data_IF_699435802947
#
_entry.id   IF_699435802947
#
_cell.length_a   1.000
_cell.length_b   1.000
_cell.length_c   1.000
_cell.angle_alpha   90.00
_cell.angle_beta   90.00
_cell.angle_gamma   90.00
#
_symmetry.space_group_name_H-M   'P 1'
#
loop_
_entity.id
_entity.type
_entity.pdbx_description
1 polymer ?
#
# COMPACT_ATOMS: atom_id res chain seq x y z
N UNK A 1 -13.50 -21.13 17.05
CA UNK A 1 -12.67 -21.21 15.22
C UNK A 1 -13.65 -20.79 13.82
N UNK A 2 -13.34 -19.61 13.33
CA UNK A 2 -14.19 -19.68 12.09
C UNK A 2 -13.02 -19.91 10.92
N UNK A 3 -13.80 -20.32 10.33
CA UNK A 3 -12.95 -20.73 8.52
C UNK A 3 -13.49 -20.26 7.56
N UNK A 4 -12.52 -19.33 6.80
CA UNK A 4 -12.94 -18.69 5.89
C UNK A 4 -12.28 -18.90 4.80
N UNK A 5 -12.57 -18.40 3.47
CA UNK A 5 -11.76 -18.59 2.18
C UNK A 5 -11.10 -17.67 1.83
N UNK A 6 -9.79 -17.82 0.96
CA UNK A 6 -9.10 -16.49 0.16
C UNK A 6 -10.34 -15.89 0.05
N UNK A 7 -9.99 -14.25 -0.86
CA UNK A 7 -10.47 -13.46 -1.28
C UNK A 7 -9.67 -12.25 -1.76
N UNK A 8 -10.10 -11.62 -2.42
CA UNK A 8 -9.79 -10.17 -3.00
C UNK A 8 -10.60 -9.65 -3.14
N UNK A 9 -10.04 -7.89 -3.33
CA UNK A 9 -11.17 -6.63 -3.64
C UNK A 9 -9.75 -5.55 -4.40
N UNK A 10 -10.66 -4.97 -5.18
CA UNK A 10 -9.62 -4.09 -6.36
C UNK A 10 -10.68 -2.97 -5.95
N UNK A 11 -9.73 -1.79 -5.39
CA UNK A 11 -9.79 -0.50 -4.56
C UNK A 11 -9.78 0.52 -5.40
N UNK A 12 -11.09 1.56 -5.63
CA UNK A 12 -10.88 2.73 -6.27
C UNK A 12 -9.99 3.67 -5.87
N UNK A 13 -9.28 3.95 -6.81
CA UNK A 13 -8.02 4.92 -6.93
C UNK A 13 -8.45 6.30 -5.77
N UNK A 14 -7.72 6.76 -5.25
CA UNK A 14 -8.29 8.29 -4.30
C UNK A 14 -8.61 9.41 -5.57
N UNK A 15 -8.80 10.58 -5.42
CA UNK A 15 -9.22 11.69 -6.09
C UNK A 15 -7.79 12.08 -5.79
N UNK A 16 -7.57 13.39 -6.70
CA UNK A 16 -6.32 14.03 -6.72
C UNK A 16 -6.32 15.31 -5.34
N UNK A 17 -7.57 15.28 -4.88
CA UNK A 17 -7.63 16.63 -4.02
C UNK A 17 -7.21 15.93 -2.68
N UNK A 18 -6.84 16.64 -1.77
CA UNK A 18 -5.94 16.45 -0.31
C UNK A 18 -7.13 14.64 0.76
N UNK A 19 -8.25 15.84 0.64
CA UNK A 19 -9.42 15.09 1.41
C UNK A 19 -9.16 13.56 1.30
N UNK A 20 -9.70 13.27 -0.70
CA UNK A 20 -9.76 11.70 -0.54
C UNK A 20 -8.63 11.06 -0.59
N UNK A 21 -7.11 11.81 -0.59
CA UNK A 21 -5.92 11.06 -0.51
C UNK A 21 -5.90 10.95 1.24
N UNK A 22 -6.12 11.98 2.03
CA UNK A 22 -6.54 11.80 3.74
C UNK A 22 -6.98 10.68 3.78
N UNK A 23 -8.31 10.18 3.28
CA UNK A 23 -10.13 9.22 4.04
C UNK A 23 -9.04 7.89 3.16
N UNK A 24 -8.10 7.45 2.18
CA UNK A 24 -7.77 6.40 1.40
C UNK A 24 -6.30 6.30 2.45
N UNK A 25 -5.70 6.66 2.83
CA UNK A 25 -5.04 6.25 3.66
C UNK A 25 -5.25 6.11 5.01
N UNK A 26 -6.27 6.66 5.71
CA UNK A 26 -7.18 6.23 6.62
C UNK A 26 -7.70 4.66 6.55
N UNK A 27 -8.40 4.56 5.41
CA UNK A 27 -8.83 3.39 5.17
C UNK A 27 -7.73 2.23 5.14
N UNK A 28 -6.57 2.49 4.21
CA UNK A 28 -5.36 1.50 4.55
C UNK A 28 -5.03 1.26 5.84
N UNK A 29 -4.75 2.09 6.31
CA UNK A 29 -4.28 2.18 7.83
C UNK A 29 -5.19 1.72 8.92
N UNK A 30 -7.12 2.09 9.01
CA UNK A 30 -7.79 1.04 9.67
C UNK A 30 -7.40 -0.31 9.41
N UNK A 31 -7.46 -0.64 8.26
CA UNK A 31 -7.32 -2.79 7.58
C UNK A 31 -5.94 -2.49 8.71
N UNK A 32 -5.09 -2.58 9.11
CA UNK A 32 -3.58 -2.89 10.09
C UNK A 32 -4.18 -3.09 11.14
N UNK A 33 -5.13 -2.17 12.09
CA UNK A 33 -5.77 -1.96 13.31
C UNK A 33 -6.86 -2.56 13.52
N UNK A 34 -7.34 -2.86 12.30
CA UNK A 34 -9.10 -3.77 12.65
C UNK A 34 -10.08 -2.56 13.66
N UNK A 35 -9.44 -1.24 12.47
CA UNK A 35 -10.14 0.23 13.64
C UNK A 35 -11.34 0.01 12.28
N UNK A 36 -11.75 -0.28 11.18
CA UNK A 36 -12.69 0.46 9.88
C UNK A 36 -13.58 1.41 10.55
N UNK A 37 -14.29 0.53 12.17
CA UNK A 37 -15.30 0.83 12.76
C UNK A 37 -14.72 2.44 13.41
N UNK A 38 -14.27 3.24 13.47
CA UNK A 38 -13.74 3.86 13.22
C UNK A 38 -13.75 5.51 12.30
N UNK A 39 -14.07 4.90 10.85
CA UNK A 39 -13.77 5.52 9.91
C UNK A 39 -15.22 6.25 9.87
N UNK A 40 -14.80 7.62 10.21
CA UNK A 40 -15.81 8.74 10.42
C UNK A 40 -15.57 10.03 8.81
N UNK A 41 -16.37 10.62 8.88
CA UNK A 41 -16.50 12.37 7.77
C UNK A 41 -15.26 12.85 7.81
N UNK A 42 -14.86 13.10 9.02
CA UNK A 42 -14.04 14.02 10.00
C UNK A 42 -12.72 13.21 10.22
N UNK A 43 -12.24 11.80 10.36
CA UNK A 43 -11.58 11.33 11.07
C UNK A 43 -10.16 11.13 10.70
N UNK A 44 -10.16 11.25 9.27
CA UNK A 44 -9.15 11.18 8.36
C UNK A 44 -7.85 11.85 8.67
N UNK A 45 -7.78 13.43 8.77
CA UNK A 45 -7.09 14.16 9.15
C UNK A 45 -6.38 13.98 10.29
N UNK A 46 -7.50 13.80 11.33
CA UNK A 46 -6.76 12.96 12.74
C UNK A 46 -5.78 12.20 12.76
N UNK A 47 -5.98 10.98 12.05
CA UNK A 47 -5.53 9.87 11.85
C UNK A 47 -4.38 10.20 11.07
N UNK A 48 -4.34 10.66 10.07
CA UNK A 48 -3.12 11.00 8.77
C UNK A 48 -2.06 11.09 9.59
N UNK A 49 -2.86 12.84 10.80
CA UNK A 49 -1.85 13.83 11.35
C UNK A 49 -1.02 12.51 12.77
N UNK A 50 -1.25 11.75 13.18
CA UNK A 50 -1.18 10.61 14.29
C UNK A 50 0.24 9.97 13.51
N UNK A 51 -0.54 9.32 12.45
CA UNK A 51 0.84 8.56 11.39
C UNK A 51 1.76 9.26 10.97
N UNK A 52 1.78 10.61 10.93
CA UNK A 52 2.70 11.81 10.46
C UNK A 52 3.91 11.55 11.70
N UNK A 53 3.21 12.27 12.90
CA UNK A 53 3.26 11.90 14.18
C UNK A 53 4.73 11.03 14.58
N UNK A 54 4.16 10.04 14.59
CA UNK A 54 4.93 8.52 15.15
C UNK A 54 5.61 8.25 13.78
N UNK A 55 5.99 8.77 12.86
CA UNK A 55 6.25 8.41 12.20
C UNK A 55 6.36 6.53 11.22
N UNK A 56 4.81 6.09 11.39
CA UNK A 56 4.54 5.10 10.70
C UNK A 56 4.19 5.37 9.30
N UNK A 57 5.26 5.69 8.38
CA UNK A 57 5.11 6.50 7.53
C UNK A 57 4.61 5.06 5.92
N UNK A 58 4.93 3.65 6.70
CA UNK A 58 4.40 2.36 5.03
C UNK A 58 3.21 3.10 4.82
N UNK A 59 1.81 3.71 5.97
CA UNK A 59 0.65 3.32 5.15
C UNK A 59 0.44 4.90 3.96
N UNK A 60 1.44 6.00 4.43
CA UNK A 60 1.28 6.83 3.29
C UNK A 60 2.02 6.30 2.11
N UNK A 61 2.44 5.21 1.61
CA UNK A 61 3.18 4.61 0.69
C UNK A 61 1.94 4.15 -0.29
N UNK A 62 0.65 4.06 0.07
CA UNK A 62 -0.61 3.34 -0.98
C UNK A 62 -1.16 4.58 -1.30
N UNK A 63 -0.74 5.91 -0.99
CA UNK A 63 -1.50 7.40 -2.02
C UNK A 63 0.31 7.28 -3.00
N UNK A 64 -0.41 7.68 -4.04
CA UNK A 64 0.86 8.48 -4.98
C UNK A 64 0.40 9.79 -6.08
N UNK A 65 0.91 11.26 -5.48
CA UNK A 65 1.23 12.31 -6.18
C UNK A 65 1.97 12.04 -7.77
N UNK A 66 1.38 12.81 -8.78
CA UNK A 66 1.29 12.28 -9.89
C UNK A 66 1.55 13.89 -10.40
N UNK A 67 2.92 13.95 -11.14
CA UNK A 67 2.76 15.43 -12.04
C UNK A 67 3.45 15.24 -13.18
N UNK A 68 2.95 15.99 -14.57
CA UNK A 68 3.75 16.61 -15.60
C UNK A 68 4.21 17.90 -15.85
N UNK A 69 5.42 17.86 -16.36
CA UNK A 69 6.65 19.03 -15.88
C UNK A 69 7.32 19.12 -17.49
N UNK A 70 7.63 20.24 -18.07
CA UNK A 70 8.18 20.87 -18.86
C UNK A 70 9.64 19.98 -18.83
N UNK A 71 11.03 19.73 -19.48
CA UNK A 71 11.99 18.82 -19.92
C UNK A 71 12.93 19.61 -19.03
N UNK A 72 12.83 21.02 -18.66
CA UNK A 72 13.93 21.71 -18.00
C UNK A 72 13.38 21.32 -16.46
N UNK A 73 12.32 21.22 -15.93
CA UNK A 73 11.64 20.94 -14.35
C UNK A 73 12.37 19.31 -13.90
N UNK A 74 11.81 18.90 -15.45
CA UNK A 74 12.33 16.86 -15.28
C UNK A 74 13.73 16.66 -15.45
N UNK A 75 14.77 17.53 -16.24
CA UNK A 75 16.00 17.33 -16.03
C UNK A 75 16.70 18.09 -14.74
N UNK A 76 15.98 18.63 -13.73
CA UNK A 76 16.24 19.53 -12.50
C UNK A 76 16.04 18.51 -11.30
N UNK A 77 14.89 17.85 -11.67
CA UNK A 77 14.53 16.78 -10.94
C UNK A 77 15.60 15.75 -10.46
N UNK A 78 16.17 15.32 -12.21
CA UNK A 78 16.65 14.51 -12.48
C UNK A 78 17.81 14.72 -11.93
N UNK A 79 18.54 15.51 -12.03
CA UNK A 79 20.10 16.03 -11.32
C UNK A 79 19.91 16.34 -9.85
N UNK A 80 18.88 16.65 -9.11
CA UNK A 80 18.92 16.83 -7.92
C UNK A 80 18.60 15.21 -7.19
N UNK A 81 17.67 14.43 -7.61
CA UNK A 81 17.37 13.13 -7.31
C UNK A 81 19.18 12.50 -7.13
N UNK A 82 19.74 12.65 -8.21
CA UNK A 82 20.79 12.02 -8.77
C UNK A 82 22.19 12.87 -7.81
N UNK A 83 22.20 14.05 -7.38
CA UNK A 83 22.83 14.21 -6.17
C UNK A 83 22.51 13.87 -4.67
N UNK A 84 21.24 13.90 -4.36
CA UNK A 84 20.95 13.40 -3.31
C UNK A 84 21.85 11.78 -2.98
N UNK A 85 21.18 11.13 -4.29
CA UNK A 85 21.78 9.33 -4.56
C UNK A 85 23.42 9.33 -4.08
N UNK A 86 24.05 10.24 -4.73
CA UNK A 86 25.87 10.56 -4.48
C UNK A 86 26.09 11.05 -3.23
N UNK A 87 25.67 11.89 -2.62
CA UNK A 87 26.25 12.21 -1.83
C UNK A 87 25.60 11.39 -0.34
N UNK A 88 24.31 11.26 -0.20
CA UNK A 88 23.99 10.57 1.42
C UNK A 88 23.65 9.34 0.97
N UNK A 89 23.35 8.66 -0.07
CA UNK A 89 23.24 7.02 -0.37
C UNK A 89 21.15 6.98 -0.61
N UNK A 90 20.80 8.71 -0.62
CA UNK A 90 19.15 8.50 -0.64
C UNK A 90 18.37 7.45 -1.65
N UNK A 91 17.89 6.89 -1.37
CA UNK A 91 16.91 6.11 -2.19
C UNK A 91 15.95 6.58 -2.79
N UNK A 92 15.75 7.36 -4.26
CA UNK A 92 14.60 7.87 -4.58
C UNK A 92 13.74 6.47 -5.08
N UNK A 93 12.48 6.78 -4.77
CA UNK A 93 10.82 6.14 -5.08
C UNK A 93 10.49 7.42 -5.87
N UNK A 94 10.71 7.84 -6.38
CA UNK A 94 9.87 8.82 -7.44
C UNK A 94 10.05 8.14 -8.55
N UNK A 95 9.17 7.60 -9.24
CA UNK A 95 9.22 7.12 -11.00
C UNK A 95 9.00 8.54 -12.05
N UNK A 96 10.05 7.84 -12.70
CA UNK A 96 9.98 9.10 -13.79
C UNK A 96 9.89 8.68 -15.24
N UNK A 97 9.50 9.13 -16.34
CA UNK A 97 9.02 8.58 -18.01
C UNK A 97 9.03 10.08 -18.42
N UNK A 98 9.84 10.04 -19.61
CA UNK A 98 9.89 11.00 -20.54
C UNK A 98 9.34 10.92 -21.88
N UNK A 99 9.31 12.01 -22.48
CA UNK A 99 8.40 12.08 -24.04
C UNK A 99 9.23 12.87 -24.61
N UNK A 100 10.35 12.60 -25.35
CA UNK A 100 10.75 13.50 -25.98
C UNK A 100 10.25 14.16 -27.48
N UNK A 101 9.06 13.95 -27.90
CA UNK A 101 8.17 13.82 -28.81
C UNK A 101 7.31 15.72 -28.13
N UNK A 102 6.99 15.11 -27.29
CA UNK A 102 5.93 16.23 -26.81
C UNK A 102 6.41 17.13 -25.79
N UNK A 103 8.13 17.02 -25.73
CA UNK A 103 8.71 17.84 -24.60
C UNK A 103 8.38 18.04 -23.32
N UNK A 104 7.55 16.98 -22.39
CA UNK A 104 7.37 16.36 -20.98
C UNK A 104 7.85 15.57 -20.35
N UNK A 105 8.23 15.84 -19.20
CA UNK A 105 8.27 14.54 -18.02
C UNK A 105 7.19 13.93 -17.20
N UNK A 106 7.18 12.67 -16.99
CA UNK A 106 6.18 12.54 -15.75
C UNK A 106 6.79 12.33 -14.64
N UNK A 107 6.46 12.67 -13.25
CA UNK A 107 7.68 12.33 -12.27
C UNK A 107 6.47 11.91 -11.09
N UNK A 108 6.26 10.62 -10.45
CA UNK A 108 5.35 10.58 -9.79
C UNK A 108 6.07 9.95 -8.55
N UNK A 109 4.99 9.66 -7.31
CA UNK A 109 5.47 9.19 -5.96
C UNK A 109 4.58 8.93 -5.29
N UNK A 110 4.89 7.82 -4.03
CA UNK A 110 3.91 8.18 -2.85
C UNK A 110 4.57 9.18 -2.08
N UNK A 111 3.15 9.73 -1.00
CA UNK A 111 3.41 10.30 -0.28
C UNK A 111 4.67 10.34 0.80
N UNK A 112 5.37 9.06 1.46
CA UNK A 112 6.17 9.32 2.10
C UNK A 112 7.35 9.15 1.35
N UNK A 113 7.63 9.15 -0.41
CA UNK A 113 8.45 9.08 -1.06
C UNK A 113 8.97 10.60 -1.52
N UNK A 114 7.58 11.02 -1.43
CA UNK A 114 7.79 12.99 -1.43
C UNK A 114 8.66 13.95 -0.20
N UNK A 115 7.71 13.03 0.97
CA UNK A 115 8.44 13.58 2.55
C UNK A 115 9.66 13.51 2.72
N UNK A 116 10.15 12.18 1.88
CA UNK A 116 11.48 11.58 2.20
C UNK A 116 12.60 12.68 1.53
N UNK A 117 12.08 12.95 0.11
CA UNK A 117 12.91 13.94 -1.13
C UNK A 117 13.30 15.05 -0.44
N UNK A 118 11.92 15.92 0.00
CA UNK A 118 12.26 17.11 0.75
C UNK A 118 12.75 17.38 2.08
N UNK A 119 12.53 15.95 3.29
CA UNK A 119 13.80 16.00 4.12
C UNK A 119 15.21 15.81 4.00
N UNK A 120 15.62 15.39 2.71
CA UNK A 120 16.52 15.03 2.24
C UNK A 120 17.42 16.34 1.84
N UNK A 121 16.77 16.60 1.12
CA UNK A 121 16.82 18.29 0.50
C UNK A 121 17.16 19.28 1.68
N UNK A 122 16.46 19.19 2.47
CA UNK A 122 17.17 20.25 3.77
C UNK A 122 17.97 19.84 4.66
N UNK A 123 18.18 18.47 4.66
CA UNK A 123 19.07 18.31 5.27
C UNK A 123 20.43 18.58 4.57
N UNK A 124 20.40 18.36 3.23
CA UNK A 124 21.90 17.55 2.49
C UNK A 124 22.45 19.55 1.21
N UNK A 125 21.06 19.97 1.38
CA UNK A 125 20.92 21.02 0.57
C UNK A 125 20.95 22.07 1.31
N UNK A 126 19.71 22.17 2.39
CA UNK A 126 19.65 23.49 3.14
C UNK A 126 18.32 24.10 2.62
N UNK A 127 17.86 23.70 1.63
CA UNK A 127 16.77 24.64 1.34
C UNK A 127 15.43 23.50 0.96
N UNK A 128 14.14 23.59 0.55
CA UNK A 128 13.43 22.97 -0.20
C UNK A 128 13.55 23.27 -1.41
N UNK A 129 13.64 22.29 -2.36
CA UNK A 129 13.67 22.63 -4.48
C UNK A 129 11.96 23.49 -4.65
N UNK A 130 12.09 24.34 -4.96
CA UNK A 130 11.03 25.64 -5.84
C UNK A 130 9.84 24.86 -6.37
N UNK A 131 10.32 23.75 -7.09
CA UNK A 131 9.48 23.09 -7.76
C UNK A 131 8.46 22.40 -6.53
N UNK A 132 8.84 21.96 -5.53
CA UNK A 132 7.84 21.58 -4.61
C UNK A 132 7.15 22.23 -3.65
N UNK A 133 7.17 23.95 -3.60
CA UNK A 133 6.08 24.74 -3.16
C UNK A 133 4.73 24.65 -3.45
N UNK A 134 4.63 24.37 -4.63
CA UNK A 134 3.03 24.42 -5.49
C UNK A 134 2.51 22.73 -4.22
N UNK A 135 3.29 21.93 -4.46
CA UNK A 135 2.80 20.53 -3.90
C UNK A 135 2.59 20.72 -2.40
N UNK A 136 3.63 21.34 -1.77
CA UNK A 136 3.18 21.59 -0.11
C UNK A 136 2.24 22.51 0.30
N UNK A 137 2.14 23.47 -0.59
CA UNK A 137 0.78 24.70 -0.75
C UNK A 137 -0.57 23.76 -1.32
N UNK A 138 -0.44 22.86 -2.25
CA UNK A 138 -2.00 22.15 -2.51
C UNK A 138 -2.27 20.96 -1.32
N UNK A 139 -1.04 20.49 -0.51
CA UNK A 139 -1.68 19.27 0.44
C UNK A 139 -0.82 19.66 1.55
N UNK A 140 -0.85 20.90 2.07
CA UNK A 140 -0.57 21.28 3.60
C UNK A 140 -0.95 20.33 4.55
N UNK A 141 -2.11 19.44 4.77
CA UNK A 141 -1.89 18.29 5.60
C UNK A 141 -1.32 17.15 5.46
N UNK A 142 -0.87 16.85 4.51
CA UNK A 142 -0.03 15.69 4.08
C UNK A 142 1.74 16.29 4.34
N UNK A 143 1.99 17.40 3.94
CA UNK A 143 3.29 18.23 4.34
C UNK A 143 2.85 19.27 5.52
N UNK A 144 2.69 18.74 6.74
CA UNK A 144 2.84 20.20 7.76
C UNK A 144 3.92 20.23 8.55
N UNK A 145 4.90 19.70 8.31
CA UNK A 145 6.18 20.54 9.02
C UNK A 145 6.81 21.60 7.96
N UNK A 146 6.06 21.64 6.89
CA UNK A 146 6.62 22.34 5.63
C UNK A 146 6.19 23.45 5.21
N UNK A 147 4.68 23.46 5.28
CA UNK A 147 3.79 24.04 4.92
C UNK A 147 3.49 26.17 5.62
N UNK A 148 4.03 25.79 6.88
CA UNK A 148 3.91 27.26 7.01
C UNK A 148 5.36 27.98 6.30
N UNK A 149 6.38 27.79 5.61
CA UNK A 149 7.52 27.78 4.99
C UNK A 149 7.08 28.45 3.54
N UNK A 150 5.78 28.43 3.22
CA UNK A 150 5.65 28.50 1.58
C UNK A 150 4.88 29.55 1.61
N UNK A 151 5.83 30.82 0.59
CA UNK A 151 5.11 32.15 0.81
C UNK A 151 3.86 31.86 -0.76
N UNK A 152 2.84 32.48 -0.01
CA UNK A 152 1.51 31.98 -1.28
C UNK A 152 1.75 32.75 -2.26
N UNK A 153 2.28 34.07 -2.30
CA UNK A 153 2.67 34.71 -3.39
C UNK A 153 3.37 34.20 -4.13
N UNK A 154 4.40 33.39 -4.15
CA UNK A 154 5.48 32.33 -4.60
C UNK A 154 5.04 31.45 -5.51
N UNK A 155 3.91 31.20 -4.90
CA UNK A 155 3.50 29.68 -5.60
C UNK A 155 3.01 29.58 -6.89
N UNK A 156 1.87 30.57 -7.03
CA UNK A 156 1.88 30.70 -8.63
C UNK A 156 3.11 31.16 -9.96
N UNK A 157 4.27 32.06 -8.95
CA UNK A 157 5.21 31.99 -10.01
C UNK A 157 5.73 30.90 -9.95
N UNK A 158 6.02 30.00 -9.33
CA UNK A 158 6.41 28.62 -9.53
C UNK A 158 6.07 27.22 -9.87
N UNK A 159 4.48 27.47 -9.86
CA UNK A 159 3.86 26.10 -10.59
C UNK A 159 4.50 25.41 -11.40
N UNK A 160 5.87 25.02 -11.40
CA UNK A 160 6.31 23.57 -12.13
C UNK A 160 5.88 22.51 -12.31
N UNK A 161 5.39 21.61 -11.17
CA UNK A 161 4.21 20.87 -11.32
C UNK A 161 2.97 20.81 -11.58
N UNK A 162 2.37 20.20 -13.18
CA UNK A 162 1.03 20.00 -12.86
C UNK A 162 0.75 18.87 -12.47
N UNK A 163 -0.41 18.49 -11.53
CA UNK A 163 -0.61 17.71 -11.05
C UNK A 163 -2.02 17.06 -12.11
N UNK A 164 -1.82 16.15 -12.56
CA UNK A 164 -1.80 14.47 -13.32
C UNK A 164 -2.89 13.30 -12.54
N UNK A 165 -3.97 12.83 -13.59
CA UNK A 165 -4.18 11.81 -13.03
C UNK A 165 -4.06 10.85 -13.79
N UNK A 166 -4.61 9.30 -13.91
CA UNK A 166 -4.14 8.27 -14.48
C UNK A 166 -4.82 8.71 -15.66
N UNK A 167 -5.70 9.47 -16.22
CA UNK A 167 -6.72 9.34 -17.74
C UNK A 167 -5.87 10.21 -18.01
N UNK A 168 -5.05 11.11 -17.66
CA UNK A 168 -3.90 11.85 -18.25
C UNK A 168 -2.87 11.01 -19.15
N UNK A 169 -2.49 9.62 -18.86
CA UNK A 169 -1.43 9.37 -18.57
C UNK A 169 -1.58 8.85 -20.41
N UNK A 170 -1.20 8.87 -21.59
CA UNK A 170 -1.07 8.93 -22.95
C UNK A 170 -0.32 7.69 -23.45
N UNK A 171 0.54 6.83 -23.13
CA UNK A 171 1.38 6.05 -23.28
C UNK A 171 1.09 4.50 -22.56
N UNK A 172 1.03 2.91 -23.27
CA UNK A 172 1.41 1.59 -22.36
C UNK A 172 2.37 2.47 -21.44
N UNK A 173 3.72 2.64 -21.67
CA UNK A 173 4.94 2.73 -20.60
C UNK A 173 4.18 3.83 -19.36
N UNK A 174 3.81 5.00 -19.73
CA UNK A 174 3.11 5.62 -18.89
C UNK A 174 2.75 4.92 -17.79
N UNK A 175 1.60 4.29 -18.17
CA UNK A 175 0.81 3.85 -17.52
C UNK A 175 1.34 2.29 -16.58
N UNK A 176 2.19 1.38 -17.57
CA UNK A 176 2.91 0.43 -16.46
C UNK A 176 3.52 1.09 -15.64
N UNK A 177 4.28 2.41 -15.56
CA UNK A 177 5.12 3.17 -14.64
C UNK A 177 4.36 3.64 -13.47
N UNK A 178 3.28 4.31 -13.92
CA UNK A 178 2.95 5.38 -13.11
C UNK A 178 1.53 5.33 -12.49
N UNK A 179 0.79 4.43 -13.17
CA UNK A 179 -0.82 3.99 -12.94
C UNK A 179 -0.31 3.07 -11.87
N UNK A 180 -0.76 3.26 -11.00
CA UNK A 180 -0.84 2.76 -9.21
C UNK A 180 -2.30 2.32 -8.85
N UNK A 181 -2.52 0.62 -8.76
CA UNK A 181 -3.31 -0.15 -8.32
C UNK A 181 -3.26 -0.82 -7.26
N UNK A 182 -4.68 -1.08 -6.34
CA UNK A 182 -4.36 -1.29 -4.70
C UNK A 182 -5.42 -2.40 -5.00
N UNK A 183 -4.96 -3.55 -4.31
CA UNK A 183 -5.71 -4.55 -4.11
C UNK A 183 -5.22 -4.80 -2.71
N UNK A 184 -6.95 -5.48 -2.10
CA UNK A 184 -7.14 -5.97 -0.77
C UNK A 184 -7.07 -7.38 -0.76
N UNK A 185 -6.25 -8.25 -0.24
CA UNK A 185 -6.57 -9.36 -0.37
C UNK A 185 -6.74 -10.24 1.30
N UNK A 186 -7.79 -11.38 1.56
CA UNK A 186 -7.73 -12.05 2.57
C UNK A 186 -7.27 -13.23 2.29
N UNK A 187 -5.94 -13.94 2.74
CA UNK A 187 -5.54 -15.21 2.83
C UNK A 187 -5.35 -15.28 4.10
N UNK A 188 -4.21 -17.06 3.78
CA UNK A 188 -3.58 -17.04 5.37
C UNK A 188 -1.82 -16.10 5.58
N UNK A 189 -1.52 -16.54 6.74
CA UNK A 189 -0.01 -15.56 6.68
C UNK A 189 0.93 -16.01 6.05
N UNK A 190 1.34 -17.59 5.66
CA UNK A 190 2.12 -18.28 4.90
C UNK A 190 1.88 -17.33 3.16
N UNK A 191 0.73 -17.23 2.77
CA UNK A 191 0.73 -16.70 1.23
C UNK A 191 1.04 -15.04 1.39
N UNK A 192 1.15 -14.46 2.68
CA UNK A 192 1.44 -12.77 2.84
C UNK A 192 2.75 -12.79 3.14
N UNK A 193 3.49 -13.76 3.41
CA UNK A 193 4.94 -13.76 3.75
C UNK A 193 5.56 -14.23 2.10
N UNK A 194 4.78 -14.87 1.39
CA UNK A 194 5.39 -14.71 -0.45
C UNK A 194 4.87 -13.45 -1.08
N UNK A 195 3.64 -12.86 -0.38
CA UNK A 195 3.18 -11.41 -1.18
C UNK A 195 3.96 -10.26 -1.33
N UNK A 196 4.39 -10.26 0.20
CA UNK A 196 5.37 -8.95 0.63
C UNK A 196 6.97 -9.31 -0.02
N UNK A 197 7.18 -10.33 -0.94
CA UNK A 197 8.45 -10.56 -1.69
C UNK A 197 8.08 -9.99 -2.84
N UNK A 198 6.99 -9.34 -3.21
CA UNK A 198 7.35 -8.84 -4.51
C UNK A 198 7.67 -7.02 -4.11
N UNK A 199 8.35 -6.43 -5.11
CA UNK A 199 9.33 -5.60 -5.13
C UNK A 199 9.46 -4.56 -6.52
N UNK A 200 9.27 -3.28 -6.63
CA UNK A 200 8.53 -2.15 -5.54
C UNK A 200 6.78 -2.56 -5.66
N UNK A 201 6.57 -2.30 -3.82
CA UNK A 201 5.67 -2.36 -4.19
C UNK A 201 4.88 -2.12 -2.59
N UNK A 202 3.91 -1.29 -2.40
CA UNK A 202 3.88 -0.77 -0.99
C UNK A 202 2.61 -1.82 -0.31
N UNK A 203 3.19 -2.35 1.50
CA UNK A 203 1.96 -2.94 2.12
C UNK A 203 1.44 -2.33 3.21
N UNK A 204 0.28 -2.99 3.80
CA UNK A 204 -0.51 -2.61 4.72
C UNK A 204 -1.15 -3.86 5.46
N UNK A 205 -0.29 -4.30 6.34
CA UNK A 205 -1.01 -6.06 6.65
C UNK A 205 -1.85 -5.68 7.85
N UNK A 206 -2.98 -6.74 8.28
CA UNK A 206 -3.48 -6.89 9.70
C UNK A 206 -2.15 -7.08 10.44
N UNK A 207 -2.16 -6.66 11.84
CA UNK A 207 -1.50 -6.67 12.99
C UNK A 207 -1.64 -7.40 14.38
N UNK A 208 -0.87 -8.70 13.93
CA UNK A 208 -1.11 -9.87 15.21
C UNK A 208 -0.25 -9.34 16.53
N UNK A 209 0.47 -7.76 16.75
CA UNK A 209 0.49 -7.30 17.69
C UNK A 209 -0.45 -6.51 18.48
N UNK A 210 -1.89 -6.08 17.97
CA UNK A 210 -2.57 -5.02 17.85
C UNK A 210 -3.82 -5.79 18.06
N UNK A 211 -4.26 -6.81 17.36
CA UNK A 211 -5.41 -7.12 16.70
C UNK A 211 -5.63 -8.48 18.41
N UNK A 212 -6.19 -8.32 19.01
CA UNK A 212 -6.45 -9.26 20.02
C UNK A 212 -7.94 -10.07 19.81
N UNK A 213 -7.61 -11.37 19.62
CA UNK A 213 -8.48 -12.14 19.04
C UNK A 213 -9.21 -13.05 20.01
N UNK A 214 -8.87 -13.04 21.33
CA UNK A 214 -9.70 -12.89 22.49
C UNK A 214 -10.57 -11.84 23.11
N UNK A 215 -10.26 -11.14 22.27
CA UNK A 215 -11.42 -10.10 22.56
C UNK A 215 -12.85 -9.93 22.33
N UNK A 216 -13.79 -9.22 22.60
CA UNK A 216 -15.22 -9.25 21.99
C UNK A 216 -15.40 -8.53 20.49
N UNK A 217 -14.25 -7.51 20.36
CA UNK A 217 -14.66 -7.13 18.93
C UNK A 217 -13.87 -8.66 17.95
N UNK A 218 -13.70 -9.56 17.69
CA UNK A 218 -13.16 -11.12 17.29
C UNK A 218 -13.83 -11.98 17.81
N UNK A 219 -14.90 -11.86 18.38
CA UNK A 219 -15.65 -12.22 18.61
C UNK A 219 -15.11 -14.04 20.14
N UNK A 220 -14.04 -13.28 20.59
CA UNK A 220 -13.06 -14.50 20.90
C UNK A 220 -12.78 -15.57 20.44
N UNK A 221 -12.40 -15.47 18.99
CA UNK A 221 -12.01 -16.72 18.15
C UNK A 221 -11.01 -16.19 17.62
N UNK A 222 -10.03 -17.18 16.71
CA UNK A 222 -9.18 -16.86 15.66
C UNK A 222 -10.17 -16.99 14.09
N UNK A 223 -9.57 -16.25 13.38
CA UNK A 223 -9.83 -16.53 11.80
C UNK A 223 -8.60 -17.15 10.98
N UNK A 224 -9.05 -18.88 11.00
CA UNK A 224 -8.12 -18.95 9.89
C UNK A 224 -8.88 -19.01 8.11
N UNK A 225 -7.73 -19.47 7.23
CA UNK A 225 -8.12 -19.50 5.88
C UNK A 225 -8.23 -20.91 5.52
N UNK A 226 -9.04 -21.61 5.01
CA UNK A 226 -9.21 -23.03 4.49
C UNK A 226 -8.08 -23.09 3.60
N UNK A 227 -7.36 -24.21 3.13
CA UNK A 227 -6.19 -24.75 2.29
C UNK A 227 -6.99 -25.08 0.57
N UNK A 228 -6.89 -24.36 -0.09
CA UNK A 228 -7.17 -24.80 -1.15
C UNK A 228 -7.32 -26.10 -1.98
N UNK A 229 -5.98 -26.79 -1.39
CA UNK A 229 -5.24 -28.21 -1.89
C UNK A 229 -5.89 -29.02 -1.25
N UNK A 230 -6.73 -28.85 0.09
CA UNK A 230 -7.35 -30.10 0.65
C UNK A 230 -8.96 -30.45 0.21
N UNK A 231 -9.84 -31.10 0.25
CA UNK A 231 -11.38 -31.01 0.47
C UNK A 231 -11.64 -31.09 1.70
N UNK A 232 -13.08 -30.05 1.75
CA UNK A 232 -13.29 -30.26 3.33
C UNK A 232 -14.16 -31.24 3.34
N UNK A 233 -13.62 -31.88 4.62
CA UNK A 233 -14.42 -32.99 5.24
C UNK A 233 -13.29 -34.47 4.77
N UNK A 234 -12.28 -34.16 3.88
CA UNK A 234 -11.34 -35.18 4.17
C UNK A 234 -10.59 -35.64 5.50
N UNK A 235 -9.90 -36.95 5.67
CA UNK A 235 -9.14 -36.52 6.91
C UNK A 235 -8.36 -35.99 6.84
N UNK A 236 -7.31 -35.26 6.06
CA UNK A 236 -6.44 -34.05 5.91
C UNK A 236 -6.62 -32.85 6.45
N UNK A 237 -8.16 -32.56 5.95
CA UNK A 237 -8.73 -30.88 6.38
C UNK A 237 -9.21 -31.05 7.79
N UNK A 238 -9.59 -32.52 8.30
CA UNK A 238 -10.10 -32.98 9.68
C UNK A 238 -8.62 -32.34 10.47
N UNK A 239 -7.61 -32.86 9.89
CA UNK A 239 -6.32 -33.08 10.91
C UNK A 239 -5.58 -31.58 11.20
N UNK A 240 -5.72 -30.97 9.95
CA UNK A 240 -5.72 -29.45 10.00
C UNK A 240 -6.63 -28.71 10.50
N UNK A 241 -7.70 -28.81 10.76
CA UNK A 241 -8.45 -28.09 11.15
C UNK A 241 -8.42 -28.09 12.80
N UNK A 242 -8.26 -29.68 13.00
CA UNK A 242 -8.09 -29.56 14.94
C UNK A 242 -6.81 -29.36 15.52
N UNK A 243 -5.61 -29.21 14.45
CA UNK A 243 -4.34 -28.28 14.62
C UNK A 243 -4.51 -27.18 14.48
N UNK A 244 -5.81 -26.52 14.33
CA UNK A 244 -5.94 -24.91 14.32
C UNK A 244 -6.96 -25.03 15.29
N UNK A 245 -7.60 -25.53 15.83
CA UNK A 245 -8.74 -25.63 17.00
C UNK A 245 -8.10 -25.74 18.45
N UNK A 246 -6.91 -26.52 18.17
CA UNK A 246 -6.02 -26.45 19.16
C UNK A 246 -5.02 -25.16 19.27
N UNK A 247 -4.64 -24.23 18.34
CA UNK A 247 -3.72 -23.69 18.27
C UNK A 247 -4.65 -22.47 19.14
N UNK A 248 -6.18 -22.50 18.24
CA UNK A 248 -6.89 -21.28 19.26
C UNK A 248 -7.11 -21.41 20.48
N UNK A 249 -7.36 -22.87 21.08
CA UNK A 249 -7.27 -23.24 22.55
C UNK A 249 -6.14 -22.45 23.52
N UNK A 250 -4.77 -22.53 22.88
CA UNK A 250 -3.71 -22.28 23.32
C UNK A 250 -3.66 -20.56 23.41
N UNK A 251 -3.90 -19.95 22.20
CA UNK A 251 -3.93 -18.43 21.93
C UNK A 251 -4.66 -17.66 23.45
N UNK A 252 -6.01 -18.39 23.48
CA UNK A 252 -7.06 -17.89 24.50
C UNK A 252 -6.64 -18.19 25.59
N UNK A 253 -6.07 -19.19 25.97
CA UNK A 253 -5.49 -19.62 27.13
C UNK A 253 -4.16 -18.60 27.63
N UNK A 254 -3.81 -18.66 26.77
CA UNK A 254 -2.27 -17.37 26.84
C UNK A 254 -3.02 -15.97 27.39
N UNK A 255 -3.64 -15.89 26.62
CA UNK A 255 -3.94 -13.97 26.87
C UNK A 255 -5.44 -14.11 27.78
N UNK A 256 -6.09 -14.87 28.11
CA UNK A 256 -7.13 -14.49 29.27
C UNK A 256 -7.25 -15.46 30.40
N UNK A 257 -6.07 -16.20 30.67
CA UNK A 257 -5.53 -16.95 32.27
C UNK A 257 -4.22 -17.11 32.45
N UNK A 258 -3.45 -16.68 31.32
CA UNK A 258 -1.49 -16.16 31.87
C UNK A 258 -1.26 -14.91 32.05
N UNK A 259 -2.29 -14.16 30.99
CA UNK A 259 -2.17 -12.91 31.08
C UNK A 259 -0.84 -11.81 29.58
N UNK A 260 -0.86 -13.00 28.91
CA UNK A 260 -0.07 -12.02 27.78
C UNK A 260 -0.91 -11.27 26.97
N UNK A 261 0.04 -10.60 26.57
CA UNK A 261 -0.38 -9.89 25.72
C UNK A 261 -0.51 -10.05 23.83
N UNK A 262 -1.33 -9.79 23.14
CA UNK A 262 -1.42 -10.61 21.58
C UNK A 262 -0.39 -10.28 20.96
N UNK A 263 0.49 -9.64 21.13
CA UNK A 263 1.96 -10.02 20.46
C UNK A 263 3.17 -11.31 20.99
N UNK A 264 2.45 -11.51 22.23
CA UNK A 264 3.38 -12.67 22.88
C UNK A 264 2.38 -14.08 22.78
N UNK A 265 1.00 -14.18 23.05
CA UNK A 265 0.42 -15.03 22.62
C UNK A 265 0.46 -15.59 20.89
N UNK A 266 0.72 -14.56 20.14
CA UNK A 266 0.66 -14.94 18.40
C UNK A 266 1.80 -15.95 18.04
N UNK A 267 2.60 -16.30 19.24
CA UNK A 267 3.27 -17.01 18.33
C UNK A 267 2.81 -18.52 18.57
N UNK A 268 2.01 -18.95 19.13
CA UNK A 268 1.17 -20.09 18.97
C UNK A 268 -0.09 -20.37 17.69
N UNK A 269 -0.13 -19.03 17.20
CA UNK A 269 -1.01 -18.86 16.15
C UNK A 269 -0.34 -19.53 14.95
N UNK A 270 -1.90 -20.66 13.62
CA UNK A 270 -0.78 -21.18 12.92
C UNK A 270 -0.36 -20.43 11.69
N UNK A 271 0.41 -21.07 10.57
CA UNK A 271 0.27 -20.15 9.49
C UNK A 271 -0.99 -19.81 8.75
N UNK A 272 -1.91 -20.64 8.86
CA UNK A 272 -3.67 -20.40 8.18
C UNK A 272 -4.28 -19.49 8.81
N UNK A 273 -3.54 -19.08 9.92
CA UNK A 273 -4.43 -17.66 10.48
C UNK A 273 -4.47 -16.61 9.42
N UNK A 274 -5.82 -16.32 9.42
CA UNK A 274 -6.41 -14.98 8.35
C UNK A 274 -5.69 -13.62 8.61
N UNK A 275 -5.09 -13.22 7.88
CA UNK A 275 -4.51 -11.96 7.27
C UNK A 275 -5.34 -11.11 6.57
N UNK A 276 -5.57 -9.95 6.32
CA UNK A 276 -5.77 -8.83 5.74
C UNK A 276 -4.98 -7.93 5.12
N UNK A 277 -4.47 -7.71 3.76
CA UNK A 277 -3.19 -7.42 3.25
C UNK A 277 -3.76 -6.52 1.90
N UNK A 278 -3.30 -5.15 2.63
CA UNK A 278 -3.14 -4.62 1.00
C UNK A 278 -2.14 -4.13 0.30
N UNK A 279 -1.54 -4.47 -0.69
CA UNK A 279 -1.17 -4.18 -1.87
C UNK A 279 -1.73 -3.36 -2.84
N UNK A 280 0.04 -2.39 -3.13
CA UNK A 280 -0.36 -0.81 -3.66
C UNK A 280 1.16 -1.31 -4.66
N UNK A 281 0.89 -1.80 -5.92
CA UNK A 281 1.79 -1.50 -7.22
C UNK A 281 0.88 -1.09 -8.02
N UNK A 282 2.26 -0.18 -8.84
CA UNK A 282 1.83 -0.01 -10.51
C UNK A 282 1.48 -1.21 -11.45
N UNK A 283 0.54 -0.54 -12.42
CA UNK A 283 0.49 -1.77 -13.25
C UNK A 283 1.79 -2.77 -13.67
N UNK A 284 2.56 -1.93 -14.07
CA UNK A 284 3.73 -3.24 -14.46
C UNK A 284 4.16 -3.93 -13.69
N UNK A 285 4.29 -3.98 -12.52
CA UNK A 285 4.09 -4.60 -10.88
C UNK A 285 3.04 -5.35 -10.76
N UNK A 286 1.72 -5.03 -11.03
CA UNK A 286 0.97 -6.32 -10.97
C UNK A 286 0.89 -7.41 -11.93
N UNK A 287 1.30 -6.80 -13.33
CA UNK A 287 1.69 -7.50 -14.51
C UNK A 287 2.96 -8.95 -13.93
N UNK A 288 3.87 -8.02 -13.28
CA UNK A 288 5.02 -9.11 -12.90
C UNK A 288 4.76 -9.95 -11.52
N UNK A 289 3.39 -9.53 -10.65
CA UNK A 289 3.16 -10.43 -9.86
C UNK A 289 2.30 -11.39 -10.68
N UNK A 290 1.51 -11.04 -11.24
CA UNK A 290 0.67 -12.31 -11.92
C UNK A 290 1.36 -13.17 -12.74
N UNK A 291 2.33 -13.15 -13.43
CA UNK A 291 3.36 -13.77 -14.16
C UNK A 291 4.04 -14.54 -13.18
N UNK A 292 4.16 -14.73 -12.13
CA UNK A 292 4.86 -15.31 -11.05
C UNK A 292 4.13 -15.95 -9.82
N UNK A 293 2.73 -15.87 -9.92
CA UNK A 293 1.54 -16.34 -8.85
C UNK A 293 0.47 -17.00 -9.33
N UNK A 294 0.42 -16.84 -10.57
CA UNK A 294 -0.96 -17.67 -11.22
C UNK A 294 0.05 -18.99 -11.85
N UNK A 295 0.79 -19.66 -12.52
CA UNK A 295 1.70 -20.89 -12.74
C UNK A 295 1.40 -21.69 -11.61
N UNK A 296 1.63 -22.99 -12.29
CA UNK A 296 1.55 -23.91 -11.73
C UNK A 296 2.61 -24.73 -10.62
N UNK A 297 3.86 -23.89 -10.90
CA UNK A 297 4.93 -24.13 -10.05
C UNK A 297 4.33 -23.11 -8.72
N UNK A 298 3.48 -22.10 -8.40
CA UNK A 298 3.01 -21.41 -7.37
C UNK A 298 2.36 -22.05 -6.31
N UNK A 299 3.01 -21.94 -5.30
CA UNK A 299 1.88 -22.59 -3.98
C UNK A 299 0.77 -22.41 -4.27
N UNK A 300 -0.07 -23.68 -4.12
CA UNK A 300 -1.50 -23.57 -4.20
C UNK A 300 -2.58 -22.91 -3.34
N UNK A 301 -2.45 -21.86 -2.71
CA UNK A 301 -3.21 -20.93 -1.70
C UNK A 301 -2.90 -19.72 -2.73
N UNK A 302 -1.39 -19.46 -3.06
CA UNK A 302 -1.20 -18.39 -3.33
C UNK A 302 -1.90 -18.36 -5.03
N UNK A 303 -1.89 -19.09 -5.85
CA UNK A 303 -3.24 -19.52 -6.70
C UNK A 303 -4.32 -19.23 -6.83
N UNK A 304 -5.03 -20.12 -5.28
CA UNK A 304 -6.59 -19.58 -5.48
C UNK A 304 -6.78 -18.20 -5.18
N UNK A 305 -5.45 -17.44 -4.65
CA UNK A 305 -5.26 -16.50 -4.28
C UNK A 305 -5.12 -15.07 -5.96
N UNK A 306 -4.50 -15.49 -6.24
CA UNK A 306 -3.76 -14.67 -7.36
C UNK A 306 -4.47 -15.25 -8.66
N UNK A 307 -5.22 -16.13 -9.28
CA UNK A 307 -6.07 -16.46 -10.44
C UNK A 307 -7.04 -15.55 -10.36
N UNK A 308 -8.27 -15.96 -9.49
CA UNK A 308 -9.55 -14.70 -9.41
C UNK A 308 -9.21 -13.32 -9.69
N UNK A 309 -8.12 -12.97 -8.53
CA UNK A 309 -7.60 -11.63 -8.69
C UNK A 309 -7.15 -11.04 -9.88
N UNK A 310 -6.42 -11.59 -11.37
CA UNK A 310 -6.20 -11.38 -12.09
C UNK A 310 -7.21 -11.61 -13.19
N UNK A 311 -7.89 -12.32 -13.10
CA UNK A 311 -9.67 -12.53 -13.56
C UNK A 311 -10.46 -11.35 -13.66
N UNK A 312 -10.65 -10.92 -11.98
CA UNK A 312 -11.09 -9.52 -11.63
C UNK A 312 -9.99 -8.40 -12.80
N UNK A 313 -9.11 -8.37 -12.54
CA UNK A 313 -7.99 -6.98 -13.15
C UNK A 313 -8.45 -7.15 -14.68
N UNK A 314 -8.30 -8.69 -15.33
CA UNK A 314 -9.11 -8.15 -16.79
C UNK A 314 -10.78 -8.07 -17.31
N UNK A 315 -11.38 -7.67 -15.73
CA UNK A 315 -13.25 -7.64 -16.11
C UNK A 315 -13.00 -5.80 -15.62
N UNK A 316 -11.88 -5.39 -15.12
CA UNK A 316 -11.94 -3.99 -14.16
C UNK A 316 -11.21 -2.55 -15.37
N UNK A 317 -12.97 -2.07 -15.75
CA UNK A 317 -13.06 -1.15 -16.89
C UNK A 317 -11.61 0.14 -17.00
N UNK A 318 -11.12 0.12 -15.74
CA UNK A 318 -10.44 1.17 -15.62
C UNK A 318 -8.78 0.35 -16.20
N UNK A 319 -8.70 -0.85 -15.92
CA UNK A 319 -7.04 -1.08 -16.04
C UNK A 319 -6.93 -2.89 -17.36
N UNK A 320 -8.42 -3.26 -17.37
CA UNK A 320 -8.38 -4.32 -18.15
C UNK A 320 -7.74 -4.54 -19.51
N UNK A 321 -7.05 -3.15 -19.97
CA UNK A 321 -6.85 -3.44 -21.03
C UNK A 321 -5.42 -4.33 -21.31
N UNK A 322 -4.68 -3.41 -19.82
CA UNK A 322 -3.32 -3.86 -19.57
C UNK A 322 -3.16 -4.99 -18.88
N UNK A 323 -3.94 -6.36 -18.59
CA UNK A 323 -4.07 -7.28 -18.50
C UNK A 323 -4.61 -8.31 -19.32
N UNK A 324 -5.37 -8.00 -20.27
CA UNK A 324 -5.92 -9.10 -21.56
C UNK A 324 -4.97 -9.72 -21.98
N UNK A 325 -3.77 -9.43 -22.57
CA UNK A 325 -2.96 -10.72 -22.91
C UNK A 325 -1.96 -11.78 -21.87
N UNK A 326 -2.60 -11.67 -20.66
CA UNK A 326 -1.97 -12.83 -19.42
C UNK A 326 -2.50 -13.88 -19.40
#
# INVERSE_FOLDING_TARGET
MKIVNSSHEIWERPGMNESDILRFIEKVGRTCYKSEDKITDNSAETFVGNIIKRHHGAVMEHASLMFRVNMHTFESINRHIAYLEHCCGFKSYIRRTEDMHEKYGIVSGNIRAWRAFISASLEWIGVIPVYMYSVIFDYPKLFPEYADGVPSEVVDLFRYLSPITVDDLRTEEEHLVHHDVTMKFICDRGVTHEVVRHRPASYAQESTRYCNYSGDKFGNEITVVAPSWCEAGSEVYDEWKASCENAETRYIWMTQKMGCTPQEARSVLPSSTKAELVMTASIGEWRHFFKLRTPSGAHPDMRALAIPALASAKNEPAISQFFSDM
#
